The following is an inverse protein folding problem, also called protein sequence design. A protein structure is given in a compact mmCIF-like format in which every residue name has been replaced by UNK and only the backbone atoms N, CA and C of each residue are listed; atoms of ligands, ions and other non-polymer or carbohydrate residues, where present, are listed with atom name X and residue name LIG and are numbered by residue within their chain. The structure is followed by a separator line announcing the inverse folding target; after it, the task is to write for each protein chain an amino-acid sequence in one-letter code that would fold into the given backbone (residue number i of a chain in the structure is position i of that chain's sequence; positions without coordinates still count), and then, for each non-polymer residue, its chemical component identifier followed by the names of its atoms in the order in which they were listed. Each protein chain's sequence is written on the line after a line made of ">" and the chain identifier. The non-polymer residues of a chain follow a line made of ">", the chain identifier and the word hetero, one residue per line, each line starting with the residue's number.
data_IF_553352224446
#
_entry.id   IF_553352224446
#
_cell.length_a   1.000
_cell.length_b   1.000
_cell.length_c   1.000
_cell.angle_alpha   90.00
_cell.angle_beta   90.00
_cell.angle_gamma   90.00
#
_symmetry.space_group_name_H-M   'P 1'
#
loop_
_entity.id
_entity.type
_entity.pdbx_description
1 polymer ?
#
# COMPACT_ATOMS: atom_id res chain seq x y z
N UNK A 1 -7.85 11.30 -13.38
CA UNK A 1 -9.02 10.58 -12.93
C UNK A 1 -8.33 10.18 -11.51
N UNK A 2 -8.63 9.59 -10.31
CA UNK A 2 -8.56 8.93 -8.93
C UNK A 2 -9.01 7.46 -8.84
N UNK A 3 -8.10 6.64 -8.90
CA UNK A 3 -8.54 5.54 -8.47
C UNK A 3 -7.84 4.78 -7.25
N UNK A 4 -8.60 4.08 -6.36
CA UNK A 4 -8.86 3.75 -5.14
C UNK A 4 -8.74 1.70 -4.84
N UNK A 5 -7.38 2.02 -4.05
CA UNK A 5 -7.77 0.12 -3.19
C UNK A 5 -7.45 -0.20 -2.31
N UNK A 6 -8.47 -0.67 -1.55
CA UNK A 6 -7.90 -1.20 -0.12
C UNK A 6 -7.45 -2.53 -0.07
N UNK A 7 -6.57 -2.58 0.67
CA UNK A 7 -5.78 -4.01 0.84
C UNK A 7 -5.74 -4.27 2.29
N UNK A 8 -5.68 -5.68 2.41
CA UNK A 8 -6.19 -6.23 3.88
C UNK A 8 -4.43 -6.58 4.81
N UNK A 9 -3.58 -6.45 4.05
CA UNK A 9 -1.81 -6.12 4.14
C UNK A 9 -1.60 -5.16 3.59
N UNK A 10 -0.45 -4.56 4.75
CA UNK A 10 0.80 -3.52 4.40
C UNK A 10 1.29 -4.17 3.00
N UNK A 11 1.77 -5.19 3.13
CA UNK A 11 2.53 -6.10 2.12
C UNK A 11 1.73 -6.17 0.80
N UNK A 12 0.88 -6.26 0.71
CA UNK A 12 0.01 -6.28 -0.79
C UNK A 12 -0.16 -5.01 -0.97
N UNK A 13 -0.18 -4.02 -0.48
CA UNK A 13 -0.57 -2.40 -1.06
C UNK A 13 0.97 -2.42 -1.31
N UNK A 14 1.76 -2.31 -0.51
CA UNK A 14 3.67 -2.49 -0.84
C UNK A 14 3.54 -2.73 -2.60
N UNK A 15 3.70 -4.11 -2.67
CA UNK A 15 3.83 -5.25 -4.03
C UNK A 15 3.17 -4.33 -4.86
N UNK A 16 1.92 -3.95 -4.72
CA UNK A 16 0.89 -3.19 -5.34
C UNK A 16 1.71 -1.91 -6.35
N UNK A 17 2.30 -1.15 -5.16
CA UNK A 17 2.89 0.16 -5.46
C UNK A 17 4.24 0.41 -6.30
N UNK A 18 4.74 -1.01 -5.48
CA UNK A 18 6.22 -1.66 -6.61
C UNK A 18 6.13 -1.94 -7.90
N UNK A 19 5.02 -2.73 -8.65
CA UNK A 19 4.18 -2.94 -9.40
C UNK A 19 4.09 -1.51 -10.46
N UNK A 20 3.29 -0.49 -9.77
CA UNK A 20 2.92 0.30 -10.45
C UNK A 20 3.65 1.09 -10.92
N UNK A 21 4.86 1.11 -10.05
CA UNK A 21 6.45 2.36 -10.20
C UNK A 21 7.47 1.41 -11.37
N UNK A 22 7.51 0.40 -11.33
CA UNK A 22 8.15 -0.55 -11.77
C UNK A 22 7.86 -0.76 -13.33
N UNK A 23 7.11 -1.26 -13.34
CA UNK A 23 5.99 -1.77 -14.37
C UNK A 23 5.50 -1.07 -15.50
N UNK A 24 4.68 0.06 -14.78
CA UNK A 24 3.46 0.75 -15.02
C UNK A 24 3.90 2.16 -15.74
N UNK A 25 5.45 2.16 -15.19
CA UNK A 25 6.03 3.48 -14.98
C UNK A 25 5.30 4.88 -14.51
N UNK A 26 4.38 4.17 -13.45
CA UNK A 26 3.65 5.51 -12.68
C UNK A 26 4.66 6.34 -11.78
N UNK A 27 4.63 7.63 -11.88
CA UNK A 27 5.19 8.27 -11.07
C UNK A 27 4.60 8.59 -9.52
N UNK A 28 5.64 8.06 -8.87
CA UNK A 28 5.99 7.51 -7.00
C UNK A 28 5.12 9.03 -6.86
N UNK A 29 5.08 9.95 -6.90
CA UNK A 29 4.29 11.47 -6.36
C UNK A 29 2.99 11.16 -6.78
N UNK A 30 2.63 10.36 -7.72
CA UNK A 30 0.88 10.25 -7.95
C UNK A 30 0.39 8.95 -7.03
N UNK A 31 0.99 8.08 -6.09
CA UNK A 31 0.55 7.39 -5.31
C UNK A 31 0.66 7.69 -3.93
N UNK A 32 -0.74 7.45 -3.24
CA UNK A 32 -1.07 8.18 -1.77
C UNK A 32 -1.23 6.29 -1.09
N UNK A 33 -0.68 5.99 -0.23
CA UNK A 33 -1.03 4.94 0.84
C UNK A 33 -1.18 5.90 2.18
N UNK A 34 -2.34 4.71 2.52
CA UNK A 34 -3.01 5.80 3.88
C UNK A 34 -3.29 4.33 4.80
N UNK A 35 -3.51 4.35 5.85
CA UNK A 35 -3.80 3.24 6.62
C UNK A 35 -5.74 3.67 6.03
N UNK A 36 -6.75 2.87 6.46
CA UNK A 36 -8.18 3.36 6.02
C UNK A 36 -8.96 3.51 7.51
N UNK A 37 -8.11 3.82 8.39
CA UNK A 37 -8.58 5.35 9.61
C UNK A 37 -7.30 5.75 10.37
N UNK A 38 -7.95 6.85 11.38
CA UNK A 38 -6.49 7.92 11.90
C UNK A 38 -6.17 6.93 13.09
N UNK A 39 -6.32 5.57 13.05
CA UNK A 39 -5.30 4.87 14.71
C UNK A 39 -4.33 4.44 13.58
N UNK A 40 -3.86 4.45 12.27
CA UNK A 40 -2.44 4.39 11.74
C UNK A 40 -1.74 5.28 11.28
N UNK A 41 -1.65 6.73 11.72
CA UNK A 41 -0.50 7.76 11.50
C UNK A 41 0.61 7.11 12.65
N UNK A 42 1.80 6.19 11.83
CA UNK A 42 2.92 5.43 12.27
C UNK A 42 4.11 7.20 12.51
N UNK A 43 3.93 7.42 13.55
CA UNK A 43 4.84 8.67 13.57
C UNK A 43 4.57 9.66 14.66
N UNK A 44 4.67 9.25 16.13
CA UNK A 44 5.79 9.97 16.94
C UNK A 44 6.39 9.19 18.09
N UNK A 45 7.11 8.06 17.45
CA UNK A 45 8.05 7.89 18.33
C UNK A 45 9.41 7.57 17.55
N UNK A 46 10.24 8.53 17.82
CA UNK A 46 11.81 8.71 17.31
C UNK A 46 12.36 7.45 18.26
N UNK A 47 12.42 6.35 17.66
CA UNK A 47 13.45 5.19 17.73
C UNK A 47 14.82 5.38 17.53
N UNK A 48 15.39 6.01 18.43
CA UNK A 48 17.19 6.13 18.56
C UNK A 48 17.95 4.93 17.92
N UNK A 49 19.08 5.09 17.16
CA UNK A 49 19.59 4.61 16.94
C UNK A 49 20.20 3.26 17.76
N UNK A 50 20.58 2.21 17.47
CA UNK A 50 21.48 0.73 18.23
C UNK A 50 21.11 0.25 19.28
N UNK A 51 20.27 -1.17 18.66
CA UNK A 51 20.63 -2.45 19.72
C UNK A 51 21.51 -3.37 18.72
N UNK A 52 22.43 -3.73 18.57
CA UNK A 52 22.83 -5.09 18.36
C UNK A 52 22.47 -6.35 17.74
N UNK A 53 22.92 -6.84 16.69
CA UNK A 53 22.60 -7.89 16.34
C UNK A 53 22.51 -9.30 16.88
N UNK A 54 21.29 -9.96 16.95
CA UNK A 54 21.04 -11.59 17.77
C UNK A 54 20.03 -11.86 17.29
N UNK A 55 19.86 -12.61 16.68
CA UNK A 55 18.91 -14.13 16.44
C UNK A 55 17.80 -14.21 16.16
N UNK A 56 17.30 -15.52 15.52
CA UNK A 56 16.72 -15.52 14.21
C UNK A 56 15.18 -15.33 14.57
N UNK A 57 14.77 -14.52 12.74
CA UNK A 57 13.18 -14.13 12.48
C UNK A 57 12.42 -15.11 13.47
N UNK A 58 11.38 -13.79 14.23
CA UNK A 58 10.07 -14.71 14.82
C UNK A 58 9.41 -14.83 13.79
N UNK A 59 9.02 -15.79 13.51
CA UNK A 59 7.99 -16.61 13.14
C UNK A 59 6.90 -15.39 13.17
N UNK A 60 5.85 -15.31 11.71
CA UNK A 60 5.10 -14.13 11.41
C UNK A 60 4.02 -14.67 12.36
N UNK A 61 3.94 -13.73 13.28
CA UNK A 61 2.68 -13.42 14.42
C UNK A 61 1.65 -12.64 14.12
N UNK A 62 0.57 -13.81 13.90
CA UNK A 62 -0.39 -13.76 13.11
C UNK A 62 -1.36 -13.41 14.36
N UNK A 63 -0.96 -12.76 15.52
CA UNK A 63 -1.49 -12.06 16.56
C UNK A 63 -1.58 -10.22 16.67
N UNK A 64 -0.94 -9.87 15.37
CA UNK A 64 -0.97 -8.50 14.88
C UNK A 64 -2.49 -8.70 14.33
N UNK A 65 -3.37 -7.91 15.36
CA UNK A 65 -4.29 -6.98 14.63
C UNK A 65 -4.03 -6.29 13.85
N UNK A 66 -4.52 -6.48 12.16
CA UNK A 66 -4.44 -5.64 11.33
C UNK A 66 -5.16 -4.61 11.53
N UNK A 67 -4.09 -3.66 12.05
CA UNK A 67 -4.87 -2.31 12.56
C UNK A 67 -5.20 -1.31 11.07
N UNK A 68 -6.42 -1.90 10.75
CA UNK A 68 -6.83 -1.04 9.35
C UNK A 68 -6.33 -1.63 8.33
N UNK A 69 -7.75 -2.02 7.20
CA UNK A 69 -7.00 -1.44 6.06
C UNK A 69 -6.05 -0.91 5.27
N UNK A 70 -5.09 -1.06 3.97
CA UNK A 70 -4.36 -0.15 3.58
C UNK A 70 -5.14 0.07 2.16
N UNK A 71 -5.53 1.65 1.94
CA UNK A 71 -5.63 2.43 1.13
C UNK A 71 -4.58 2.77 0.53
N UNK A 72 -4.70 2.57 -0.91
CA UNK A 72 -3.79 3.07 -2.13
C UNK A 72 -4.36 3.97 -3.29
N UNK A 73 -4.33 5.49 -3.16
CA UNK A 73 -4.73 6.13 -4.31
C UNK A 73 -4.05 6.54 -5.03
N UNK A 74 -4.22 6.26 -6.27
CA UNK A 74 -3.35 6.49 -7.69
C UNK A 74 -4.14 7.80 -8.69
N UNK A 75 -3.41 8.89 -8.78
CA UNK A 75 -3.83 10.16 -9.69
C UNK A 75 -3.23 9.10 -10.81
N UNK A 76 -3.90 9.23 -12.07
CA UNK A 76 -4.17 8.62 -13.59
C UNK A 76 -4.39 9.63 -14.24
N UNK A 77 -3.63 9.80 -15.36
CA UNK A 77 -4.24 10.69 -16.92
C UNK A 77 -4.53 10.30 -17.64
N UNK A 78 -4.88 9.40 -17.87
CA UNK A 78 -5.91 8.47 -19.13
C UNK A 78 -6.50 7.34 -18.85
N UNK A 79 -7.18 6.83 -19.89
CA UNK A 79 -8.03 5.39 -19.49
C UNK A 79 -6.98 4.15 -19.46
N UNK A 80 -5.59 4.43 -20.24
CA UNK A 80 -4.43 3.46 -20.33
C UNK A 80 -4.04 3.24 -19.28
N UNK A 81 -3.81 4.14 -18.07
CA UNK A 81 -3.05 3.92 -17.19
C UNK A 81 -4.00 3.49 -16.26
N UNK A 82 -4.83 3.80 -16.51
CA UNK A 82 -6.35 3.72 -15.29
C UNK A 82 -6.61 2.39 -15.43
N UNK A 83 -6.43 1.62 -16.34
CA UNK A 83 -6.59 -0.08 -16.84
C UNK A 83 -5.25 -0.73 -16.34
N UNK A 84 -4.19 -0.33 -16.41
CA UNK A 84 -2.64 -0.85 -16.23
C UNK A 84 -3.00 -0.54 -14.23
N UNK A 85 -4.05 0.11 -13.82
CA UNK A 85 -3.92 0.26 -11.98
C UNK A 85 -4.81 -0.37 -11.68
N UNK A 86 -6.27 -0.77 -12.61
CA UNK A 86 -7.30 -2.00 -12.19
C UNK A 86 -6.91 -3.45 -12.21
N UNK A 87 -5.51 -3.17 -13.22
CA UNK A 87 -4.75 -4.67 -13.25
C UNK A 87 -3.94 -5.30 -11.84
N UNK A 88 -3.30 -4.02 -11.57
CA UNK A 88 -2.12 -4.24 -10.20
C UNK A 88 -2.90 -4.67 -9.08
N UNK A 89 -4.04 -3.21 -8.95
CA UNK A 89 -5.35 -3.67 -7.88
C UNK A 89 -5.70 -5.51 -7.86
N UNK A 90 -5.82 -5.78 -9.11
CA UNK A 90 -6.55 -7.56 -8.96
C UNK A 90 -5.38 -8.17 -8.83
N UNK A 91 -4.36 -8.27 -9.10
CA UNK A 91 -2.64 -8.83 -9.17
C UNK A 91 -2.86 -9.30 -7.49
N UNK A 92 -3.26 -8.24 -6.31
CA UNK A 92 -2.50 -8.20 -5.17
C UNK A 92 -3.95 -8.31 -4.28
N UNK A 93 -5.37 -8.39 -5.23
CA UNK A 93 -6.21 -8.97 -3.87
C UNK A 93 -6.87 -8.07 -3.51
N UNK A 94 -6.74 -6.57 -4.02
CA UNK A 94 -7.53 -5.28 -3.57
C UNK A 94 -9.07 -5.40 -3.24
N UNK A 95 -9.66 -5.64 -2.04
CA UNK A 95 -10.80 -5.98 -1.86
C UNK A 95 -11.84 -4.81 -2.30
N UNK A 96 -11.65 -3.53 -1.94
CA UNK A 96 -12.07 -2.56 -2.39
C UNK A 96 -11.71 -1.99 -3.61
N UNK A 97 -12.19 -1.18 -4.69
CA UNK A 97 -11.82 -0.74 -6.04
C UNK A 97 -13.19 -0.33 -6.27
N UNK A 98 -12.21 1.66 -5.89
CA UNK A 98 -13.39 2.72 -6.85
C UNK A 98 -12.88 3.77 -7.74
N UNK A 99 -13.28 4.22 -8.45
CA UNK A 99 -12.43 5.38 -9.49
C UNK A 99 -13.83 6.36 -9.63
N UNK A 100 -13.02 7.85 -8.93
CA UNK A 100 -13.90 9.04 -9.13
C UNK A 100 -13.10 9.63 -10.55
N UNK A 101 -14.12 9.89 -11.71
CA UNK A 101 -13.65 10.59 -12.24
C UNK A 101 -12.94 12.41 -12.19
#
# INVERSE_FOLDING_TARGET
>A
MKLTGKFDTRREAEMTVERLVQQFDIDRGKIVVAADGDENTAGVEEAGSDNEAGQPSPEARDDAELNGKVVVTVEVADDAAASEVREAFAEFDASERSGQA
#
